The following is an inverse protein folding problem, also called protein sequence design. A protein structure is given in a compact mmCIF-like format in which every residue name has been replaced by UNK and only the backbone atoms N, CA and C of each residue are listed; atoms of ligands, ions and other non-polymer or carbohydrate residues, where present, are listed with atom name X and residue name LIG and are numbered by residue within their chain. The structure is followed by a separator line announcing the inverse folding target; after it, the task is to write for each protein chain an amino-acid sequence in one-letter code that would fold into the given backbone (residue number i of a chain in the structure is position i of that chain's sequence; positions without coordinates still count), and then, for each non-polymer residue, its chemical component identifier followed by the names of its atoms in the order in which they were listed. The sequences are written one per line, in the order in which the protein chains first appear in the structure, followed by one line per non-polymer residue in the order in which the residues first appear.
data_IF_688604491678
#
_entry.id   IF_688604491678
#
_cell.length_a   1.000
_cell.length_b   1.000
_cell.length_c   1.000
_cell.angle_alpha   90.00
_cell.angle_beta   90.00
_cell.angle_gamma   90.00
#
_symmetry.space_group_name_H-M   'P 1'
#
loop_
_entity.id
_entity.type
_entity.pdbx_description
1 polymer ?
#
# COMPACT_ATOMS: atom_id res chain seq x y z
N UNK A 1 42.75 -20.42 12.88
CA UNK A 1 42.04 -19.81 13.95
C UNK A 1 41.17 -18.83 13.48
N UNK A 2 41.75 -17.82 12.37
CA UNK A 2 41.09 -16.40 12.24
C UNK A 2 39.90 -16.37 11.36
N UNK A 3 40.03 -17.75 10.83
CA UNK A 3 38.65 -17.55 9.48
C UNK A 3 37.37 -18.21 10.27
N UNK A 4 37.61 -18.90 11.47
CA UNK A 4 36.88 -20.18 11.96
C UNK A 4 35.68 -18.79 12.82
N UNK A 5 36.44 -18.27 13.59
CA UNK A 5 35.47 -16.85 13.72
C UNK A 5 34.51 -16.27 13.14
N UNK A 6 35.13 -16.33 11.80
CA UNK A 6 34.18 -15.26 10.80
C UNK A 6 33.07 -16.06 10.70
N UNK A 7 33.24 -17.66 10.19
CA UNK A 7 32.45 -18.81 9.94
C UNK A 7 31.36 -18.29 10.92
N UNK A 8 31.98 -18.19 12.43
CA UNK A 8 30.67 -18.66 13.36
C UNK A 8 29.87 -17.83 13.54
N UNK A 9 30.29 -16.78 13.45
CA UNK A 9 29.09 -15.19 12.87
C UNK A 9 28.16 -15.18 12.08
N UNK A 10 28.34 -15.81 10.81
CA UNK A 10 27.53 -15.90 10.12
C UNK A 10 26.56 -17.04 10.37
N UNK A 11 26.88 -17.91 11.13
CA UNK A 11 25.79 -19.16 11.26
C UNK A 11 24.82 -19.08 12.16
N UNK A 12 24.96 -17.50 12.91
CA UNK A 12 24.08 -17.22 14.27
C UNK A 12 22.71 -16.55 13.54
N UNK A 13 21.48 -17.36 13.84
CA UNK A 13 20.18 -16.87 13.74
C UNK A 13 19.69 -15.77 13.97
N UNK A 14 19.67 -14.31 13.14
CA UNK A 14 19.31 -13.56 13.60
C UNK A 14 17.52 -13.49 13.20
N UNK A 15 16.91 -13.66 14.27
CA UNK A 15 15.66 -13.55 14.56
C UNK A 15 14.99 -12.11 13.93
N UNK A 16 15.20 -12.04 12.91
CA UNK A 16 14.23 -10.73 12.07
C UNK A 16 12.39 -11.39 12.44
N UNK A 17 12.50 -10.47 13.45
CA UNK A 17 10.85 -10.06 13.68
C UNK A 17 10.75 -9.22 12.66
N UNK A 18 9.81 -10.04 11.97
CA UNK A 18 9.60 -9.21 10.31
C UNK A 18 8.25 -7.87 11.79
N UNK A 19 8.89 -7.34 11.43
CA UNK A 19 7.73 -6.54 11.29
C UNK A 19 6.48 -5.94 10.73
N UNK A 20 5.19 -6.62 11.00
CA UNK A 20 4.00 -6.38 10.32
C UNK A 20 4.09 -5.03 10.02
N UNK A 21 4.95 -4.41 8.94
CA UNK A 21 4.43 -2.93 8.59
C UNK A 21 2.91 -3.45 7.97
N UNK A 22 2.49 -2.08 8.03
CA UNK A 22 0.99 -1.49 7.49
C UNK A 22 0.73 -1.54 6.36
N UNK A 23 0.87 -3.54 5.97
CA UNK A 23 0.99 -3.52 4.50
C UNK A 23 -0.38 -4.21 3.87
N UNK A 24 -1.62 -3.40 4.61
CA UNK A 24 -2.44 -3.17 4.18
C UNK A 24 -2.76 -1.91 3.83
N UNK A 25 -1.71 -1.23 2.94
CA UNK A 25 -1.23 -0.27 2.20
C UNK A 25 -2.72 0.05 1.60
N UNK A 26 -3.54 1.13 1.05
CA UNK A 26 -4.65 0.86 -0.04
C UNK A 26 -4.43 -0.03 -0.87
N UNK A 27 -4.78 -0.67 -1.33
CA UNK A 27 -4.72 -1.37 -2.44
C UNK A 27 -4.37 -0.60 -4.24
N UNK A 28 -3.80 0.89 -4.40
CA UNK A 28 -3.45 1.35 -4.80
C UNK A 28 -2.58 0.31 -6.25
N UNK A 29 -1.79 -0.58 -6.24
CA UNK A 29 -0.92 -1.45 -6.84
C UNK A 29 -1.93 -2.19 -8.16
N UNK A 30 -2.80 -1.78 -8.36
CA UNK A 30 -4.05 -3.04 -8.71
C UNK A 30 -4.18 -2.07 -10.19
N UNK A 31 -4.10 0.01 -10.29
CA UNK A 31 -4.54 0.84 -10.90
C UNK A 31 -3.12 1.49 -11.45
N UNK A 32 -1.83 0.69 -10.94
CA UNK A 32 -0.49 1.26 -11.44
C UNK A 32 -0.33 0.50 -12.46
N UNK A 33 -1.33 -0.42 -13.71
CA UNK A 33 -0.46 -0.63 -15.27
C UNK A 33 -0.12 0.33 -15.65
N UNK A 34 1.22 -0.09 -15.93
CA UNK A 34 2.13 0.73 -17.61
C UNK A 34 1.35 0.30 -18.39
N UNK A 35 0.91 1.20 -19.02
CA UNK A 35 0.49 1.38 -20.31
C UNK A 35 1.59 2.02 -21.53
N UNK A 36 2.23 1.38 -22.75
CA UNK A 36 3.22 2.35 -23.33
C UNK A 36 2.56 3.34 -24.27
N UNK A 37 3.16 4.30 -23.77
CA UNK A 37 3.38 5.48 -24.47
C UNK A 37 4.03 5.72 -25.91
N UNK A 38 3.53 6.24 -26.54
CA UNK A 38 3.60 6.99 -27.58
C UNK A 38 4.89 7.64 -27.67
N UNK A 39 6.22 7.80 -28.04
CA UNK A 39 7.54 8.72 -28.01
C UNK A 39 6.86 10.38 -28.53
N UNK A 40 7.59 10.92 -28.18
CA UNK A 40 7.15 12.44 -28.20
C UNK A 40 5.81 13.15 -27.98
N UNK A 41 4.78 11.83 -27.09
CA UNK A 41 3.92 12.71 -26.10
C UNK A 41 4.00 12.82 -24.88
N UNK A 42 3.16 13.84 -24.34
CA UNK A 42 2.88 13.74 -22.78
C UNK A 42 1.83 12.88 -22.79
N UNK A 43 1.36 11.92 -21.42
CA UNK A 43 0.18 11.50 -21.12
C UNK A 43 0.32 11.86 -19.89
N UNK A 44 -1.18 12.53 -19.21
CA UNK A 44 -1.34 12.95 -18.11
C UNK A 44 -2.56 11.93 -17.70
N UNK A 45 -2.79 11.19 -16.45
CA UNK A 45 -3.42 10.33 -15.94
C UNK A 45 -3.87 10.22 -14.87
N UNK A 46 -5.26 10.43 -14.72
CA UNK A 46 -6.09 10.93 -13.06
C UNK A 46 -6.63 9.58 -13.47
N UNK A 47 -6.30 8.80 -11.99
CA UNK A 47 -6.68 7.71 -11.19
C UNK A 47 -7.85 8.16 -10.17
N UNK A 48 -8.61 7.34 -9.98
CA UNK A 48 -9.32 7.99 -8.19
C UNK A 48 -9.69 5.83 -8.25
N UNK A 49 -9.39 5.83 -6.55
CA UNK A 49 -9.40 4.06 -6.14
C UNK A 49 -10.62 4.58 -5.14
N UNK A 50 -11.61 4.39 -4.80
CA UNK A 50 -12.27 3.95 -4.48
C UNK A 50 -12.91 2.21 -3.73
N UNK A 51 -12.36 2.22 -1.79
CA UNK A 51 -12.20 0.59 -1.66
C UNK A 51 -12.62 0.82 -0.18
N UNK A 52 -13.82 -0.35 0.26
CA UNK A 52 -14.15 -0.53 1.06
C UNK A 52 -13.98 -1.74 1.83
N UNK A 53 -13.42 -1.82 3.20
CA UNK A 53 -12.93 -3.11 3.85
C UNK A 53 -14.17 -3.61 4.88
N UNK A 54 -14.81 -4.61 4.82
CA UNK A 54 -16.06 -4.30 6.00
C UNK A 54 -16.08 -5.47 6.52
N UNK A 55 -14.68 -6.73 5.89
CA UNK A 55 -14.47 -8.17 6.46
C UNK A 55 -13.02 -8.10 6.98
N UNK A 56 -13.02 -8.54 8.06
CA UNK A 56 -11.23 -9.10 8.75
C UNK A 56 -11.31 -11.20 8.76
N UNK A 57 -10.37 -10.62 7.70
CA UNK A 57 -10.09 -12.62 7.75
C UNK A 57 -8.58 -13.05 7.95
N UNK A 58 -8.64 -13.67 9.17
CA UNK A 58 -7.20 -14.02 9.09
C UNK A 58 -7.26 -15.53 8.98
N UNK A 59 -6.39 -16.27 7.75
CA UNK A 59 -6.69 -17.74 7.19
C UNK A 59 -7.41 -17.95 7.21
N UNK A 60 -8.18 -18.80 7.96
CA UNK A 60 -9.46 -19.43 7.98
C UNK A 60 -10.84 -18.82 8.48
N UNK A 61 -10.21 -17.99 9.50
CA UNK A 61 -10.94 -17.72 10.79
C UNK A 61 -11.58 -16.04 10.18
N UNK A 62 -12.61 -15.90 10.10
CA UNK A 62 -13.22 -14.99 9.96
C UNK A 62 -13.60 -14.34 10.97
N UNK A 63 -13.47 -12.53 11.40
CA UNK A 63 -13.61 -12.03 12.43
C UNK A 63 -15.38 -11.45 12.86
N UNK A 64 -16.50 -11.80 12.59
CA UNK A 64 -17.35 -11.67 12.32
C UNK A 64 -18.04 -10.47 13.52
N UNK A 65 -16.99 -10.33 14.53
CA UNK A 65 -17.58 -9.93 16.11
C UNK A 65 -16.84 -8.46 16.02
N UNK A 66 -16.04 -7.69 14.96
CA UNK A 66 -15.14 -6.96 14.98
C UNK A 66 -16.12 -6.01 13.65
N UNK A 67 -16.52 -5.47 13.75
CA UNK A 67 -17.69 -4.33 12.89
C UNK A 67 -16.76 -3.28 12.93
N UNK A 68 -15.32 -3.30 12.21
CA UNK A 68 -13.98 -2.55 11.73
C UNK A 68 -14.33 -2.36 9.92
N UNK A 69 -15.29 -0.92 9.85
CA UNK A 69 -15.35 -0.66 8.87
C UNK A 69 -14.09 0.06 8.40
N UNK A 70 -13.41 -0.52 7.31
CA UNK A 70 -12.13 0.85 6.59
C UNK A 70 -12.56 1.45 4.78
N UNK A 71 -12.73 2.75 5.39
CA UNK A 71 -12.76 3.19 3.79
C UNK A 71 -11.25 4.02 3.46
N UNK A 72 -11.31 3.91 2.27
CA UNK A 72 -9.75 4.28 1.54
C UNK A 72 -10.24 4.64 0.30
N UNK A 73 -10.20 6.15 0.04
CA UNK A 73 -9.93 6.73 -0.81
C UNK A 73 -8.85 7.50 -1.31
N UNK A 74 -8.40 6.71 -3.04
CA UNK A 74 -7.37 7.41 -3.07
C UNK A 74 -7.06 8.08 -4.36
N UNK A 75 -6.48 9.17 -4.60
CA UNK A 75 -6.65 9.80 -5.81
C UNK A 75 -4.88 9.78 -6.67
N UNK A 76 -5.17 9.79 -7.40
CA UNK A 76 -3.44 9.46 -7.93
C UNK A 76 -3.12 10.23 -9.52
N UNK A 77 -2.09 11.09 -9.84
CA UNK A 77 -2.22 11.91 -10.74
C UNK A 77 -0.77 10.96 -11.46
N UNK A 78 -0.92 10.83 -12.33
CA UNK A 78 0.50 10.15 -13.45
C UNK A 78 0.46 10.90 -14.43
N UNK A 79 1.77 11.32 -14.53
CA UNK A 79 2.44 12.52 -15.71
C UNK A 79 3.22 12.07 -16.36
N UNK A 80 3.35 11.15 -17.92
CA UNK A 80 4.30 10.64 -18.47
C UNK A 80 4.63 11.11 -19.73
N UNK A 81 6.34 11.60 -20.05
CA UNK A 81 6.66 11.59 -20.61
C UNK A 81 7.24 10.70 -21.70
N UNK A 82 7.05 10.44 -22.82
CA UNK A 82 7.81 9.90 -23.76
C UNK A 82 8.83 10.57 -24.75
N UNK A 83 10.50 10.28 -24.25
CA UNK A 83 11.19 11.09 -25.44
C UNK A 83 11.37 10.48 -26.65
N UNK A 84 11.27 9.05 -26.53
CA UNK A 84 11.69 7.93 -28.06
C UNK A 84 10.76 6.92 -27.38
N UNK A 85 10.24 5.68 -28.67
CA UNK A 85 9.72 4.34 -27.99
C UNK A 85 10.12 3.72 -27.18
N UNK A 86 11.38 3.49 -26.63
CA UNK A 86 12.43 2.84 -25.40
C UNK A 86 12.41 3.39 -24.33
N UNK A 87 12.29 5.06 -24.65
CA UNK A 87 12.49 5.68 -23.31
C UNK A 87 11.43 6.65 -22.55
N UNK A 88 11.43 6.61 -21.16
CA UNK A 88 9.90 7.15 -20.65
C UNK A 88 10.44 7.92 -19.80
N UNK A 89 9.62 9.07 -18.98
CA UNK A 89 9.90 9.32 -17.45
C UNK A 89 8.35 9.10 -17.28
N UNK A 90 8.23 8.81 -15.86
CA UNK A 90 6.68 8.89 -15.54
C UNK A 90 7.18 9.92 -13.79
N UNK A 91 6.12 10.57 -13.65
CA UNK A 91 5.95 11.02 -12.30
C UNK A 91 4.87 10.55 -11.98
N UNK A 92 4.64 10.30 -10.57
CA UNK A 92 3.32 9.55 -9.78
C UNK A 92 3.46 10.57 -8.75
N UNK A 93 2.01 10.93 -8.24
CA UNK A 93 1.61 11.58 -7.18
C UNK A 93 0.20 10.88 -6.73
N UNK A 94 0.46 10.62 -5.40
CA UNK A 94 -0.90 10.22 -4.68
C UNK A 94 -1.37 10.80 -3.87
N UNK A 95 -2.73 10.72 -3.34
CA UNK A 95 -3.41 11.51 -2.40
C UNK A 95 -4.12 10.23 -1.68
N UNK A 96 -3.83 10.14 -0.28
CA UNK A 96 -5.16 8.62 0.30
C UNK A 96 -5.37 9.30 1.24
N UNK A 97 -6.55 9.19 1.21
CA UNK A 97 -7.35 9.52 2.99
C UNK A 97 -7.94 8.24 3.31
N UNK A 98 -7.74 8.03 4.41
CA UNK A 98 -8.67 6.74 5.09
C UNK A 98 -9.41 7.11 6.26
N UNK A 99 -10.73 6.29 6.07
CA UNK A 99 -11.34 6.64 7.42
C UNK A 99 -11.89 4.80 7.79
N UNK A 100 -11.53 5.12 9.62
CA UNK A 100 -11.73 3.96 10.05
C UNK A 100 -12.92 4.37 10.91
N UNK A 101 -13.99 2.97 10.66
CA UNK A 101 -14.77 2.97 11.62
C UNK A 101 -14.67 1.93 12.22
N UNK A 102 -15.24 2.03 14.41
CA UNK A 102 -14.69 1.14 14.62
C UNK A 102 -15.53 1.31 15.58
N UNK A 103 -16.56 -0.29 15.65
CA UNK A 103 -17.75 -0.23 16.81
C UNK A 103 -17.08 -0.87 17.94
N UNK A 104 -17.12 -0.37 19.53
CA UNK A 104 -16.48 -1.37 20.39
C UNK A 104 -17.56 -2.37 21.06
N UNK A 105 -17.26 -3.26 21.51
CA UNK A 105 -19.00 -4.39 22.26
C UNK A 105 -18.47 -3.56 23.55
N UNK A 106 -19.76 -3.18 23.84
CA UNK A 106 -19.88 -1.98 24.85
C UNK A 106 -20.41 -0.67 24.61
N UNK A 107 -20.33 0.02 23.47
CA UNK A 107 -21.14 0.61 23.06
C UNK A 107 -20.38 2.47 22.14
N UNK A 108 -19.48 2.09 22.55
CA UNK A 108 -18.89 3.50 21.88
C UNK A 108 -18.55 3.24 20.02
N UNK A 109 -18.66 4.30 19.70
CA UNK A 109 -18.23 4.30 18.56
C UNK A 109 -16.89 5.27 17.92
N UNK A 110 -16.09 5.16 18.14
CA UNK A 110 -14.84 5.56 17.56
C UNK A 110 -14.56 5.75 15.95
N UNK A 111 -14.37 6.89 15.14
CA UNK A 111 -13.46 7.32 13.95
C UNK A 111 -12.51 7.74 14.36
N UNK A 112 -11.56 7.36 13.09
CA UNK A 112 -10.19 7.84 12.87
C UNK A 112 -10.68 7.94 11.58
N UNK A 113 -9.28 8.85 11.29
CA UNK A 113 -9.41 9.00 10.37
C UNK A 113 -7.51 9.34 9.99
N UNK A 114 -7.03 9.40 8.78
CA UNK A 114 -5.83 9.39 8.25
C UNK A 114 -5.80 9.89 6.84
N UNK A 115 -5.03 10.62 6.68
CA UNK A 115 -4.37 11.38 5.25
C UNK A 115 -3.24 11.96 5.19
N UNK A 116 -2.40 11.43 3.71
CA UNK A 116 -1.49 11.87 3.52
C UNK A 116 -1.38 11.81 2.09
N UNK A 117 -0.29 12.48 1.16
CA UNK A 117 0.32 12.65 0.26
C UNK A 117 1.54 11.48 0.11
N UNK A 118 1.52 10.50 -0.70
CA UNK A 118 2.88 9.46 -1.06
C UNK A 118 3.98 9.62 -1.64
#
# INVERSE_FOLDING_TARGET
MRYLQLFLVFCLPLSLYGQGCCSGGPPLSGSLGLEPIQGRHWQVEPIFDYNTQQDLVSGTKSFADNPRNRLTYAGLLRVSYALNARLSFTVLTSWVRQEERVRRVGGGQSINYAQGLS
#
